data_IF_442720378592
#
_entry.id   IF_442720378592
#
_cell.length_a   1.000
_cell.length_b   1.000
_cell.length_c   1.000
_cell.angle_alpha   90.00
_cell.angle_beta   90.00
_cell.angle_gamma   90.00
#
_symmetry.space_group_name_H-M   'P 1'
#
loop_
_entity.id
_entity.type
_entity.pdbx_description
1 polymer ?
#
# COMPACT_ATOMS: atom_id res chain seq x y z
N UNK A 1 0.88 -4.60 -24.62
CA UNK A 1 1.82 -3.53 -23.31
C UNK A 1 0.95 -3.84 -22.30
N UNK A 2 1.50 -3.68 -21.30
CA UNK A 2 0.49 -3.80 -20.09
C UNK A 2 -0.84 -2.87 -20.01
N UNK A 3 -1.09 -1.81 -20.13
CA UNK A 3 -2.18 -1.58 -20.43
C UNK A 3 -3.00 -2.47 -20.86
N UNK A 4 -2.56 -3.22 -21.63
CA UNK A 4 -3.77 -4.03 -22.58
C UNK A 4 -4.30 -5.54 -21.61
N UNK A 5 -4.11 -5.40 -20.55
CA UNK A 5 -3.73 -6.74 -19.74
C UNK A 5 -5.22 -6.94 -19.28
N UNK A 6 -6.35 -6.02 -19.73
CA UNK A 6 -7.94 -6.58 -19.16
C UNK A 6 -8.13 -7.45 -20.93
N UNK A 7 -7.71 -7.03 -21.70
CA UNK A 7 -7.99 -7.48 -22.95
C UNK A 7 -6.62 -9.09 -23.27
N UNK A 8 -5.86 -8.98 -22.92
CA UNK A 8 -5.62 -10.22 -22.45
C UNK A 8 -6.26 -11.32 -21.83
N UNK A 9 -6.19 -10.67 -20.50
CA UNK A 9 -6.88 -11.68 -19.60
C UNK A 9 -8.29 -12.15 -20.20
N UNK A 10 -9.09 -11.19 -21.11
CA UNK A 10 -10.53 -11.46 -21.02
C UNK A 10 -10.68 -12.51 -22.18
N UNK A 11 -9.62 -12.55 -23.00
CA UNK A 11 -9.23 -13.59 -24.32
C UNK A 11 -8.93 -14.98 -23.94
N UNK A 12 -8.38 -14.83 -22.73
CA UNK A 12 -7.86 -16.04 -22.17
C UNK A 12 -8.91 -16.81 -21.56
N UNK A 13 -9.83 -15.71 -21.03
CA UNK A 13 -11.07 -16.12 -19.85
C UNK A 13 -11.63 -17.01 -21.27
N UNK A 14 -12.25 -16.02 -22.02
CA UNK A 14 -13.02 -16.66 -23.41
C UNK A 14 -12.68 -17.69 -24.14
N UNK A 15 -11.12 -18.17 -24.31
CA UNK A 15 -10.94 -19.61 -24.53
C UNK A 15 -10.60 -20.98 -23.47
N UNK A 16 -10.74 -20.51 -23.08
CA UNK A 16 -10.91 -21.21 -21.55
C UNK A 16 -12.16 -21.96 -20.98
N UNK A 17 -13.21 -20.90 -21.29
CA UNK A 17 -14.21 -21.25 -21.30
C UNK A 17 -15.03 -22.01 -22.28
N UNK A 18 -14.61 -21.51 -23.73
CA UNK A 18 -15.02 -22.25 -24.70
C UNK A 18 -14.21 -24.19 -24.99
N UNK A 19 -13.49 -24.13 -24.03
CA UNK A 19 -12.68 -25.44 -23.36
C UNK A 19 -13.73 -25.64 -22.62
N UNK A 20 -14.18 -25.64 -21.53
CA UNK A 20 -14.88 -25.64 -20.61
C UNK A 20 -13.85 -25.96 -19.25
N UNK A 21 -13.58 -25.36 -19.04
CA UNK A 21 -12.24 -24.99 -18.04
C UNK A 21 -12.76 -23.51 -17.73
N UNK A 22 -12.71 -23.37 -16.29
CA UNK A 22 -13.33 -21.89 -15.44
C UNK A 22 -11.49 -21.46 -15.25
N UNK A 23 -11.70 -19.80 -15.48
CA UNK A 23 -10.54 -19.29 -15.98
C UNK A 23 -10.71 -18.02 -15.11
N UNK A 24 -10.04 -18.15 -13.56
CA UNK A 24 -10.33 -16.97 -12.72
C UNK A 24 -9.29 -15.43 -13.07
N UNK A 25 -10.19 -14.77 -13.68
CA UNK A 25 -9.36 -13.57 -14.84
C UNK A 25 -8.65 -12.38 -13.17
N UNK A 26 -9.35 -12.24 -12.28
CA UNK A 26 -8.38 -11.79 -11.21
C UNK A 26 -7.29 -12.59 -10.13
N UNK A 27 -7.22 -13.96 -10.16
CA UNK A 27 -6.29 -14.86 -9.64
C UNK A 27 -4.95 -15.03 -9.98
N UNK A 28 -4.75 -14.26 -11.00
CA UNK A 28 -3.37 -13.99 -12.50
C UNK A 28 -2.19 -13.68 -11.48
N UNK A 29 -2.56 -13.19 -10.84
CA UNK A 29 -1.00 -12.46 -10.50
C UNK A 29 -0.67 -13.31 -9.09
N UNK A 30 -1.69 -13.94 -8.19
CA UNK A 30 -1.16 -15.08 -7.13
C UNK A 30 -1.09 -16.08 -7.80
N UNK A 31 -1.52 -17.04 -9.04
CA UNK A 31 -1.12 -17.71 -9.68
C UNK A 31 0.60 -18.00 -9.98
N UNK A 32 0.93 -16.34 -10.44
CA UNK A 32 2.13 -16.36 -11.45
C UNK A 32 3.12 -16.72 -10.07
N UNK A 33 2.82 -15.59 -8.59
CA UNK A 33 3.78 -15.38 -7.57
C UNK A 33 3.99 -16.87 -7.21
N UNK A 34 2.72 -17.55 -7.36
CA UNK A 34 3.10 -19.07 -6.98
C UNK A 34 3.82 -19.68 -7.18
N UNK A 35 3.60 -19.95 -8.67
CA UNK A 35 4.93 -20.91 -9.53
C UNK A 35 5.92 -20.36 -9.78
N UNK A 36 6.32 -18.98 -9.59
CA UNK A 36 7.68 -18.19 -9.69
C UNK A 36 8.09 -18.94 -7.64
N UNK A 37 7.39 -19.23 -7.49
CA UNK A 37 8.05 -19.66 -5.19
C UNK A 37 8.21 -18.49 -5.00
N UNK A 38 7.45 -17.20 -5.17
CA UNK A 38 7.41 -15.93 -4.39
C UNK A 38 7.48 -15.67 -2.88
N UNK A 39 6.09 -16.76 -2.62
CA UNK A 39 6.24 -16.73 -1.17
C UNK A 39 6.98 -17.40 -0.71
N UNK A 40 8.16 -18.38 -0.74
CA UNK A 40 8.84 -19.38 -0.18
C UNK A 40 10.00 -18.44 -0.16
N UNK A 41 10.28 -17.20 -0.96
CA UNK A 41 11.45 -16.74 -0.82
C UNK A 41 11.32 -14.93 -0.13
N UNK A 42 10.19 -14.40 0.13
CA UNK A 42 10.04 -13.05 0.46
C UNK A 42 9.20 -12.98 1.71
N UNK A 43 9.69 -12.76 2.74
CA UNK A 43 8.93 -12.16 4.30
C UNK A 43 7.55 -11.30 3.48
N UNK A 44 7.81 -10.64 2.57
CA UNK A 44 6.81 -9.51 2.66
C UNK A 44 6.54 -9.23 1.44
N UNK A 45 5.42 -8.76 0.56
CA UNK A 45 5.17 -8.97 -0.58
C UNK A 45 4.41 -7.29 -0.83
N UNK A 46 4.55 -6.08 -1.20
CA UNK A 46 3.80 -5.24 -1.58
C UNK A 46 3.55 -4.68 -2.71
N UNK A 47 2.04 -4.74 -2.68
CA UNK A 47 1.38 -4.26 -4.56
C UNK A 47 0.94 -3.11 -4.57
N UNK A 48 1.62 -1.89 -5.11
CA UNK A 48 1.21 -0.71 -5.61
C UNK A 48 0.35 -0.57 -7.34
N UNK A 49 -0.63 -0.89 -7.15
CA UNK A 49 -1.60 -0.77 -8.55
C UNK A 49 -1.85 0.48 -8.82
N UNK A 50 -2.23 0.58 -9.87
CA UNK A 50 -2.91 2.19 -10.35
C UNK A 50 -4.41 2.52 -9.21
N UNK A 51 -4.09 3.85 -9.21
CA UNK A 51 -5.97 3.86 -8.30
C UNK A 51 -7.18 3.73 -9.43
N UNK A 52 -6.98 3.14 -10.41
CA UNK A 52 -8.05 3.52 -11.41
C UNK A 52 -8.58 1.55 -11.43
N UNK A 53 -10.13 1.55 -10.70
CA UNK A 53 -10.71 -0.09 -11.19
C UNK A 53 -9.86 -0.47 -12.24
N UNK A 54 -9.86 -1.96 -12.10
CA UNK A 54 -9.26 -2.64 -13.41
C UNK A 54 -8.66 -3.65 -12.85
N UNK A 55 -8.28 -4.59 -14.10
CA UNK A 55 -7.33 -5.72 -13.53
C UNK A 55 -6.40 -5.81 -13.17
N UNK A 56 -5.91 -5.05 -13.10
CA UNK A 56 -4.12 -4.35 -12.28
C UNK A 56 -4.89 -4.44 -10.46
N UNK A 57 -5.89 -3.94 -10.17
CA UNK A 57 -5.93 -3.71 -8.80
C UNK A 57 -7.24 -4.73 -8.06
N UNK A 58 -7.81 -5.52 -9.09
CA UNK A 58 -8.19 -6.97 -8.81
C UNK A 58 -7.53 -7.56 -8.35
N UNK A 59 -6.56 -7.95 -9.31
CA UNK A 59 -5.19 -8.67 -9.13
C UNK A 59 -4.28 -8.37 -7.45
N UNK A 60 -3.96 -7.44 -7.59
CA UNK A 60 -3.19 -6.82 -6.72
C UNK A 60 -4.14 -7.44 -5.29
N UNK A 61 -4.91 -7.10 -5.08
CA UNK A 61 -5.64 -7.55 -4.03
C UNK A 61 -6.25 -8.91 -3.71
N UNK A 62 -6.72 -9.77 -4.98
CA UNK A 62 -7.09 -11.21 -4.97
C UNK A 62 -5.42 -11.81 -4.58
N UNK A 63 -4.18 -10.79 -4.87
CA UNK A 63 -3.13 -11.66 -4.20
C UNK A 63 -2.71 -11.98 -2.85
N UNK A 64 -2.63 -10.34 -2.34
CA UNK A 64 -2.48 -10.53 -1.19
C UNK A 64 -3.30 -9.88 -0.10
N UNK A 65 -4.72 -10.22 -0.56
CA UNK A 65 -6.17 -10.65 0.26
C UNK A 65 -5.86 -9.26 1.88
N UNK A 66 -4.96 -8.54 1.49
CA UNK A 66 -4.91 -7.30 2.53
C UNK A 66 -4.07 -5.84 2.02
N UNK A 67 -5.14 -4.77 2.47
CA UNK A 67 -4.99 -3.66 2.16
C UNK A 67 -4.52 -2.69 3.31
N UNK A 68 -3.50 -2.15 2.41
CA UNK A 68 -3.15 -0.21 3.21
C UNK A 68 -3.23 0.52 2.32
N UNK A 69 -4.31 1.77 3.17
CA UNK A 69 -5.00 2.26 2.50
C UNK A 69 -4.61 3.87 2.73
N UNK A 70 -4.01 4.62 1.70
CA UNK A 70 -3.65 5.93 1.71
C UNK A 70 -5.22 7.00 2.05
N UNK A 71 -5.60 7.57 2.90
CA UNK A 71 -6.31 8.45 3.47
C UNK A 71 -6.18 9.47 3.07
N UNK A 72 -6.76 10.86 2.35
CA UNK A 72 -6.35 12.26 1.78
C UNK A 72 -7.49 12.81 2.99
N UNK A 73 -7.63 13.21 4.29
CA UNK A 73 -8.67 14.09 5.11
C UNK A 73 -8.91 15.18 4.39
N UNK A 74 -10.28 14.83 3.68
CA UNK A 74 -10.83 16.17 2.37
C UNK A 74 -11.75 16.92 3.49
N UNK A 75 -11.93 18.25 3.26
CA UNK A 75 -13.05 19.08 3.86
C UNK A 75 -14.60 18.45 3.83
N UNK A 76 -14.58 17.62 3.61
CA UNK A 76 -15.85 16.47 2.76
C UNK A 76 -15.91 15.26 3.90
N UNK A 77 -15.68 15.50 4.83
CA UNK A 77 -15.26 14.49 6.24
C UNK A 77 -15.80 13.32 5.81
N UNK A 78 -16.80 13.03 5.99
CA UNK A 78 -17.80 11.78 6.17
C UNK A 78 -17.76 11.17 4.73
N UNK A 79 -17.21 11.75 3.82
CA UNK A 79 -17.06 11.64 2.26
C UNK A 79 -16.38 10.41 1.82
N UNK A 80 -15.14 10.91 2.66
CA UNK A 80 -13.73 10.34 2.67
C UNK A 80 -14.21 8.68 3.46
N UNK A 81 -14.65 8.78 4.21
CA UNK A 81 -14.88 7.25 4.97
C UNK A 81 -16.02 7.01 4.77
N UNK A 82 -16.69 6.98 4.34
CA UNK A 82 -17.70 6.38 3.58
C UNK A 82 -17.42 5.60 2.34
N UNK A 83 -16.57 6.60 1.44
CA UNK A 83 -15.93 6.15 0.02
C UNK A 83 -14.82 5.10 0.95
N UNK A 84 -14.32 5.09 1.97
CA UNK A 84 -13.13 3.77 2.27
C UNK A 84 -14.13 2.50 2.56
N UNK A 85 -14.97 2.67 3.31
CA UNK A 85 -16.02 1.56 3.69
C UNK A 85 -16.54 0.92 1.87
N UNK A 86 -17.23 2.02 1.32
CA UNK A 86 -17.72 1.45 0.05
C UNK A 86 -16.40 0.59 -0.85
N UNK A 87 -15.53 1.06 -0.93
CA UNK A 87 -14.55 0.52 -1.66
C UNK A 87 -14.11 -0.58 -1.24
N UNK A 88 -13.96 -0.79 0.04
CA UNK A 88 -13.82 -2.35 0.15
C UNK A 88 -14.95 -3.28 0.31
N UNK A 89 -15.84 -2.78 0.50
CA UNK A 89 -17.29 -3.49 -0.16
C UNK A 89 -17.66 -3.90 -1.49
N UNK A 90 -17.60 -2.90 -2.52
CA UNK A 90 -17.07 -3.38 -3.92
C UNK A 90 -15.75 -4.54 -3.71
N UNK A 91 -14.56 -4.54 -3.38
CA UNK A 91 -13.37 -5.05 -3.81
C UNK A 91 -14.06 -6.38 -3.13
N UNK A 92 -14.34 -6.53 -2.02
CA UNK A 92 -15.04 -7.92 -1.75
C UNK A 92 -16.18 -8.62 -2.17
N UNK A 93 -17.10 -7.52 -2.66
CA UNK A 93 -18.37 -8.29 -3.47
C UNK A 93 -17.49 -8.62 -4.91
N UNK A 94 -16.97 -8.04 -5.82
CA UNK A 94 -16.33 -7.93 -7.31
C UNK A 94 -15.38 -9.59 -7.03
N UNK A 95 -14.53 -9.80 -6.10
CA UNK A 95 -13.54 -10.87 -6.29
C UNK A 95 -14.65 -12.23 -5.30
N UNK A 96 -15.43 -11.84 -4.60
CA UNK A 96 -15.96 -13.18 -3.49
C UNK A 96 -14.55 -13.71 -2.70
N UNK A 97 -13.61 -12.60 -2.18
CA UNK A 97 -12.93 -12.99 -1.36
C UNK A 97 -13.44 -11.97 0.37
N UNK A 98 -12.85 -12.15 1.42
CA UNK A 98 -12.56 -11.49 2.50
C UNK A 98 -11.53 -10.50 2.43
N UNK A 99 -11.13 -8.91 2.81
CA UNK A 99 -10.24 -8.22 2.19
C UNK A 99 -9.79 -7.63 3.57
N UNK A 100 -8.84 -8.27 4.23
CA UNK A 100 -8.35 -7.43 5.31
C UNK A 100 -8.21 -5.69 5.26
N UNK A 101 -8.05 -4.99 5.88
CA UNK A 101 -7.95 -3.86 6.01
C UNK A 101 -6.94 -3.61 7.24
N UNK A 102 -5.22 -3.71 7.02
CA UNK A 102 -5.11 -3.78 8.12
C UNK A 102 -4.31 -2.06 8.70
N UNK A 103 -4.34 -0.85 7.38
CA UNK A 103 -4.41 0.25 8.11
C UNK A 103 -5.13 1.33 6.85
N UNK A 104 -5.42 2.51 7.98
CA UNK A 104 -5.97 3.64 7.08
C UNK A 104 -4.40 4.87 7.39
N UNK A 105 -3.93 5.25 6.70
CA UNK A 105 -3.11 5.95 6.67
C UNK A 105 -3.37 6.94 6.13
N UNK A 106 -3.73 8.36 6.67
CA UNK A 106 -3.64 9.64 6.41
C UNK A 106 -2.85 10.31 5.97
N UNK A 107 -2.74 10.83 5.02
CA UNK A 107 -1.79 11.31 3.96
C UNK A 107 -2.12 12.92 3.94
N UNK A 108 -0.99 13.73 3.65
CA UNK A 108 -1.52 15.25 3.22
C UNK A 108 -1.96 15.87 4.85
N UNK A 109 -1.61 15.44 5.58
CA UNK A 109 -2.16 15.82 6.81
C UNK A 109 -1.87 17.65 7.47
N UNK A 110 -2.75 18.08 7.35
CA UNK A 110 -2.57 19.81 8.03
C UNK A 110 -2.73 20.20 9.22
N UNK A 111 -3.28 19.30 9.98
CA UNK A 111 -3.65 19.77 11.19
C UNK A 111 -5.15 20.51 11.56
N UNK A 112 -5.51 20.71 10.22
CA UNK A 112 -7.28 21.41 10.67
C UNK A 112 -7.97 21.04 11.48
N UNK A 113 -8.66 21.27 12.30
CA UNK A 113 -10.02 21.12 12.90
C UNK A 113 -10.55 20.00 12.43
N UNK A 114 -11.17 20.40 11.20
CA UNK A 114 -11.97 19.64 10.52
C UNK A 114 -11.21 18.01 9.78
N UNK A 115 -10.23 18.15 9.59
CA UNK A 115 -9.30 16.79 9.42
C UNK A 115 -9.10 15.57 10.80
N UNK A 116 -9.55 16.56 12.19
CA UNK A 116 -8.81 15.97 13.04
C UNK A 116 -10.43 15.47 13.65
N UNK A 117 -11.91 15.69 13.06
CA UNK A 117 -12.48 15.03 13.54
C UNK A 117 -12.96 13.74 12.29
N UNK A 118 -11.99 13.76 11.13
CA UNK A 118 -12.21 12.27 10.17
C UNK A 118 -11.52 11.53 11.06
N UNK A 119 -10.25 11.60 11.42
CA UNK A 119 -9.53 10.67 11.69
C UNK A 119 -10.66 9.89 12.77
N UNK A 120 -11.55 10.51 13.74
CA UNK A 120 -12.08 9.65 15.11
C UNK A 120 -13.58 9.40 13.93
N UNK A 121 -13.50 9.52 12.72
CA UNK A 121 -14.62 8.41 12.26
C UNK A 121 -14.22 7.16 11.17
N UNK A 122 -13.02 6.94 11.27
CA UNK A 122 -11.94 6.05 10.65
C UNK A 122 -11.82 4.38 11.60
N UNK A 123 -13.10 3.61 11.13
CA UNK A 123 -13.30 2.64 12.21
C UNK A 123 -12.01 0.91 11.47
N UNK A 124 -11.11 1.68 10.96
CA UNK A 124 -9.46 1.17 10.54
C UNK A 124 -8.55 1.34 11.96
N UNK A 125 -7.52 0.82 11.82
CA UNK A 125 -6.13 1.04 12.72
C UNK A 125 -5.33 2.25 11.53
N UNK A 126 -5.43 3.20 12.55
CA UNK A 126 -4.43 4.31 12.00
C UNK A 126 -3.21 4.24 12.68
N UNK A 127 -2.21 3.63 12.65
CA UNK A 127 -0.91 3.60 12.68
C UNK A 127 0.16 5.03 13.15
N UNK A 128 -0.51 5.77 11.99
CA UNK A 128 0.54 6.69 11.78
C UNK A 128 -0.09 7.75 11.25
N UNK A 129 -0.12 9.27 10.94
CA UNK A 129 -0.73 10.54 10.22
C UNK A 129 0.32 10.93 9.54
N UNK A 130 0.61 11.14 8.24
CA UNK A 130 1.64 11.32 7.32
C UNK A 130 1.19 13.07 6.88
N UNK A 131 1.58 13.96 7.82
CA UNK A 131 1.75 15.45 7.17
C UNK A 131 1.99 15.78 5.94
N UNK A 132 1.53 17.13 5.48
CA UNK A 132 2.20 17.25 4.07
C UNK A 132 3.79 17.33 3.88
N UNK A 133 4.20 16.46 2.82
CA UNK A 133 5.78 16.74 2.75
C UNK A 133 6.05 16.57 1.56
N UNK A 134 5.60 17.78 0.87
CA UNK A 134 6.19 18.12 -0.82
C UNK A 134 7.53 18.23 -1.32
N UNK A 135 8.05 18.80 -1.09
CA UNK A 135 9.26 19.13 -0.45
C UNK A 135 10.60 18.20 -0.62
N UNK A 136 9.70 16.98 0.42
CA UNK A 136 10.69 16.02 0.66
C UNK A 136 10.39 14.73 -0.46
N UNK A 137 9.26 14.96 -1.20
CA UNK A 137 9.07 13.58 -2.02
C UNK A 137 8.81 13.96 -3.33
N UNK A 138 8.91 15.36 -4.04
CA UNK A 138 9.49 16.31 -4.73
C UNK A 138 11.34 15.81 -5.05
N UNK A 139 11.63 15.92 -3.74
CA UNK A 139 12.94 15.47 -3.92
C UNK A 139 13.41 14.13 -3.69
N UNK A 140 12.95 13.32 -3.60
CA UNK A 140 13.41 11.59 -3.89
C UNK A 140 12.53 11.51 -5.16
N UNK A 141 11.35 12.24 -5.81
CA UNK A 141 11.32 11.95 -6.92
C UNK A 141 12.36 12.33 -8.06
N UNK A 142 12.64 13.69 -8.08
CA UNK A 142 13.94 14.08 -8.85
C UNK A 142 15.36 12.98 -8.48
N UNK A 143 15.59 13.19 -7.76
CA UNK A 143 17.04 12.03 -7.52
C UNK A 143 16.33 10.41 -7.39
N UNK A 144 15.35 10.24 -7.88
CA UNK A 144 14.57 8.73 -7.95
C UNK A 144 15.19 7.75 -7.12
N UNK A 145 15.26 7.95 -5.35
CA UNK A 145 15.73 7.55 -4.35
C UNK A 145 14.37 7.45 -3.53
N UNK A 146 14.52 6.43 -2.85
CA UNK A 146 13.94 6.50 -1.28
C UNK A 146 13.77 7.76 -0.33
N UNK A 147 13.30 8.22 -0.07
CA UNK A 147 12.98 8.99 1.65
C UNK A 147 13.75 9.01 2.30
N UNK A 148 14.41 7.82 2.63
CA UNK A 148 15.88 7.43 3.43
C UNK A 148 17.07 7.41 3.13
N UNK A 149 17.36 7.54 1.69
CA UNK A 149 18.41 7.68 0.79
C UNK A 149 18.60 9.04 0.47
N UNK A 150 17.22 9.59 0.54
CA UNK A 150 17.30 11.25 -0.13
C UNK A 150 17.58 12.01 1.14
N UNK A 151 17.49 11.84 2.38
CA UNK A 151 17.68 12.54 3.79
C UNK A 151 19.22 12.17 3.62
N UNK A 152 19.32 10.85 3.42
CA UNK A 152 20.64 10.69 4.09
C UNK A 152 21.94 11.44 2.76
N UNK A 153 21.65 11.13 1.79
CA UNK A 153 22.74 11.61 0.58
C UNK A 153 22.72 13.10 0.23
N UNK A 154 21.49 13.20 -0.22
CA UNK A 154 20.89 14.84 -1.06
C UNK A 154 20.21 15.69 -0.21
N UNK A 155 19.83 15.71 1.28
CA UNK A 155 19.71 16.92 1.94
C UNK A 155 20.52 17.61 2.96
N UNK A 156 21.19 18.55 1.93
CA UNK A 156 22.31 19.46 2.67
C UNK A 156 21.81 19.41 4.56
N UNK A 157 20.60 19.49 5.09
CA UNK A 157 20.52 19.68 6.32
C UNK A 157 19.83 18.36 6.83
N UNK A 158 19.60 17.68 8.01
CA UNK A 158 18.68 16.90 8.02
C UNK A 158 17.79 17.55 9.27
N UNK A 159 16.39 17.87 8.44
CA UNK A 159 15.29 18.31 9.36
C UNK A 159 14.56 17.40 10.07
N UNK A 160 14.23 17.84 11.55
CA UNK A 160 13.88 17.24 12.89
C UNK A 160 12.07 16.52 11.97
N UNK A 161 11.47 17.35 11.60
CA UNK A 161 10.22 16.72 11.16
C UNK A 161 10.36 16.22 9.80
N UNK A 162 11.60 16.01 8.87
CA UNK A 162 11.82 14.86 8.16
C UNK A 162 11.96 13.82 8.38
N UNK A 163 12.97 13.92 9.63
CA UNK A 163 13.53 12.47 10.32
C UNK A 163 12.05 11.55 11.01
N UNK A 164 11.46 12.75 11.66
CA UNK A 164 10.17 12.56 12.15
C UNK A 164 9.07 11.56 11.32
N UNK A 165 9.01 12.52 9.82
CA UNK A 165 8.34 11.07 8.92
C UNK A 165 9.07 10.01 8.77
N UNK A 166 10.20 9.91 8.89
CA UNK A 166 10.97 8.21 8.40
C UNK A 166 10.65 7.53 9.49
N UNK A 167 10.75 7.84 10.67
CA UNK A 167 10.31 7.59 12.03
C UNK A 167 9.21 6.75 11.73
N UNK A 168 8.32 7.65 10.90
CA UNK A 168 6.50 7.08 11.11
C UNK A 168 6.25 5.95 10.06
N UNK A 169 7.37 6.16 9.30
CA UNK A 169 7.39 4.86 8.08
C UNK A 169 7.85 3.77 8.24
N UNK A 170 8.89 3.80 9.37
CA UNK A 170 9.36 2.69 10.18
C UNK A 170 8.10 2.24 10.99
N UNK A 171 7.91 3.09 12.16
CA UNK A 171 6.40 2.23 12.90
C UNK A 171 5.35 2.03 12.12
N UNK A 172 5.38 2.50 11.18
CA UNK A 172 4.18 1.72 9.91
C UNK A 172 4.63 0.50 9.35
N UNK A 173 5.85 0.26 8.94
CA UNK A 173 6.26 -1.03 8.89
C UNK A 173 6.29 -2.37 10.29
N UNK A 174 6.71 -1.14 11.53
CA UNK A 174 6.87 -2.29 12.30
C UNK A 174 4.58 -2.35 12.84
N UNK A 175 3.82 -1.93 12.65
CA UNK A 175 2.72 -2.12 13.05
C UNK A 175 2.05 -2.88 11.51
N UNK A 176 2.57 -2.77 10.56
CA UNK A 176 2.12 -4.20 9.60
C UNK A 176 2.49 -5.42 9.92
N UNK A 177 3.94 -5.63 10.18
CA UNK A 177 4.65 -6.76 10.47
C UNK A 177 4.06 -7.10 11.91
N UNK A 178 3.61 -6.70 12.53
CA UNK A 178 2.85 -7.13 14.09
C UNK A 178 1.52 -7.48 13.70
N UNK A 179 0.84 -7.23 13.08
CA UNK A 179 -0.48 -7.54 12.54
C UNK A 179 -0.69 -8.58 12.03
N UNK A 180 0.66 -9.60 10.99
CA UNK A 180 0.66 -10.96 9.85
C UNK A 180 1.38 -11.18 10.98
N UNK A 181 2.12 -11.22 12.12
CA UNK A 181 3.07 -12.30 13.26
C UNK A 181 4.24 -12.14 12.58
N UNK A 182 4.65 -11.05 11.56
CA UNK A 182 6.25 -11.09 11.27
C UNK A 182 6.88 -10.47 12.27
N UNK A 183 8.38 -11.04 12.44
CA UNK A 183 9.56 -10.39 12.83
C UNK A 183 10.47 -10.23 12.26
N UNK A 184 10.70 -8.53 12.21
CA UNK A 184 11.98 -8.61 10.94
C UNK A 184 13.09 -8.56 11.84
N UNK A 185 14.18 -8.79 10.92
CA UNK A 185 15.77 -10.09 12.04
C UNK A 185 16.38 -8.65 12.45
N UNK A 186 16.06 -7.43 11.47
CA UNK A 186 17.27 -6.42 12.41
C UNK A 186 16.51 -4.90 11.77
N UNK A 187 15.56 -4.68 12.64
CA UNK A 187 14.53 -3.20 12.44
C UNK A 187 15.37 -2.75 12.55
N UNK A 188 15.43 -1.10 12.08
CA UNK A 188 16.01 0.21 12.33
C UNK A 188 15.17 0.57 13.15
N UNK A 189 16.02 1.65 14.30
CA UNK A 189 15.60 2.41 14.82
C UNK A 189 14.39 3.40 13.98
N UNK A 190 13.19 3.70 14.45
CA UNK A 190 12.32 4.37 13.67
C UNK A 190 13.29 5.70 13.46
N UNK A 191 13.30 6.40 12.23
CA UNK A 191 14.03 7.78 11.71
C UNK A 191 15.72 7.29 11.27
N UNK A 192 16.06 6.34 11.45
CA UNK A 192 17.11 5.65 11.03
C UNK A 192 17.98 6.31 9.88
N UNK A 193 18.57 6.67 9.23
CA UNK A 193 18.91 6.86 7.84
C UNK A 193 20.19 5.99 7.69
N UNK A 194 20.68 5.89 8.45
CA UNK A 194 21.97 5.37 8.20
C UNK A 194 22.39 3.87 8.69
N UNK A 195 20.99 3.09 8.95
CA UNK A 195 20.84 1.54 9.24
C UNK A 195 21.08 0.82 7.91
N UNK A 196 22.31 0.30 8.23
CA UNK A 196 23.07 -1.05 7.13
C UNK A 196 21.74 -2.01 7.39
N UNK A 197 21.32 -2.32 6.26
CA UNK A 197 20.99 -3.50 6.00
C UNK A 197 22.10 -4.72 5.79
N UNK A 198 22.29 -5.41 7.04
CA UNK A 198 22.70 -6.88 7.19
C UNK A 198 21.89 -7.73 6.73
N UNK A 199 22.59 -8.32 4.88
CA UNK A 199 21.95 -9.25 3.95
C UNK A 199 22.48 -10.44 5.15
N UNK A 200 21.81 -10.99 5.04
CA UNK A 200 21.96 -12.67 5.64
C UNK A 200 22.12 -13.22 4.70
#
# INVERSE_FOLDING_TARGET
MLSDLAEFLQREKDQAEAMGEAFGMHAQLLRVLREAGVPEKYDVLICDPPATEGPHLYNAIHATRSLVIPVEPSAKGRAAVEGLEALVAGFEEQLNIDVGVLAAVPTGFKNTRDQRTILDEIDYPIPEIISERASLMEGCWMEQCSAFEYVRDHRSRRRDYELETLAQFDRLARHLEAEVGIEAPNPPEPGDVDHEVLTV
#
